data_IF_904764077100
#
_entry.id   IF_904764077100
#
_cell.length_a   1.000
_cell.length_b   1.000
_cell.length_c   1.000
_cell.angle_alpha   90.00
_cell.angle_beta   90.00
_cell.angle_gamma   90.00
#
_symmetry.space_group_name_H-M   'P 1'
#
loop_
_entity.id
_entity.type
_entity.pdbx_description
1 polymer ?
#
# COMPACT_ATOMS: atom_id res chain seq x y z
N UNK A 1 1.52 -40.94 27.04
CA UNK A 1 1.00 -40.44 25.45
C UNK A 1 0.80 -38.87 25.06
N UNK A 2 1.60 -37.52 25.67
CA UNK A 2 0.63 -36.56 25.62
C UNK A 2 1.40 -35.55 24.36
N UNK A 3 2.14 -35.84 23.92
CA UNK A 3 3.31 -34.89 22.55
C UNK A 3 2.68 -34.67 21.48
N UNK A 4 2.00 -35.70 20.94
CA UNK A 4 1.02 -35.60 20.23
C UNK A 4 -0.13 -34.75 19.34
N UNK A 5 -0.93 -34.37 20.79
CA UNK A 5 -1.92 -33.28 20.31
C UNK A 5 -1.42 -31.96 20.34
N UNK A 6 -0.04 -31.72 20.88
CA UNK A 6 0.30 -30.40 20.71
C UNK A 6 1.14 -29.75 19.40
N UNK A 7 1.40 -30.69 19.10
CA UNK A 7 1.71 -30.29 17.25
C UNK A 7 0.58 -29.91 16.55
N UNK A 8 0.00 -31.73 16.74
CA UNK A 8 -1.74 -31.06 15.62
C UNK A 8 -2.11 -29.71 15.85
N UNK A 9 -2.28 -29.31 16.62
CA UNK A 9 -2.55 -27.85 17.22
C UNK A 9 -1.66 -26.83 16.44
N UNK A 10 -0.51 -26.78 16.74
CA UNK A 10 0.70 -26.00 16.03
C UNK A 10 0.04 -26.22 14.45
N UNK A 11 0.20 -27.47 13.76
CA UNK A 11 0.03 -27.69 12.16
C UNK A 11 -1.78 -27.24 11.71
N UNK A 12 -2.52 -27.26 12.73
CA UNK A 12 -3.67 -26.65 12.30
C UNK A 12 -3.92 -25.12 13.18
N UNK A 13 -3.17 -24.28 13.48
CA UNK A 13 -2.81 -22.95 13.82
C UNK A 13 -2.45 -22.38 12.50
N UNK A 14 -1.18 -22.85 12.33
CA UNK A 14 -0.43 -22.15 11.38
C UNK A 14 -1.29 -22.64 9.45
N UNK A 15 -2.24 -23.69 9.27
CA UNK A 15 -2.65 -23.93 8.02
C UNK A 15 -4.14 -22.97 8.81
N UNK A 16 -4.56 -22.43 9.34
CA UNK A 16 -5.27 -21.33 9.65
C UNK A 16 -5.39 -20.19 9.24
N UNK A 17 -3.62 -19.98 10.21
CA UNK A 17 -3.36 -18.50 9.29
C UNK A 17 -2.65 -18.50 7.81
N UNK A 18 -2.13 -19.50 7.28
CA UNK A 18 -2.38 -20.01 5.99
C UNK A 18 -3.47 -19.61 4.87
N UNK A 19 -4.46 -20.45 5.47
CA UNK A 19 -5.72 -20.28 5.17
C UNK A 19 -6.79 -18.85 4.93
N UNK A 20 -5.95 -18.43 6.44
CA UNK A 20 -6.43 -16.69 6.27
C UNK A 20 -5.98 -15.69 5.27
N UNK A 21 -4.41 -16.21 5.01
CA UNK A 21 -3.68 -15.62 4.09
C UNK A 21 -4.08 -15.77 2.61
N UNK A 22 -4.70 -17.41 2.68
CA UNK A 22 -5.29 -17.65 1.08
C UNK A 22 -6.39 -17.24 0.37
N UNK A 23 -7.12 -16.65 1.40
CA UNK A 23 -8.10 -15.67 1.27
C UNK A 23 -8.24 -14.66 1.34
N UNK A 24 -6.85 -13.89 1.44
CA UNK A 24 -6.39 -12.44 1.57
C UNK A 24 -6.42 -12.37 -0.55
N UNK A 25 -6.16 -12.80 -0.94
CA UNK A 25 -6.39 -12.55 -2.61
C UNK A 25 -7.48 -11.76 -3.09
N UNK A 26 -8.23 -11.96 -2.70
CA UNK A 26 -9.77 -11.41 -2.92
C UNK A 26 -10.18 -9.92 -2.70
N UNK A 27 -9.48 -9.76 -1.40
CA UNK A 27 -9.28 -8.50 -0.63
C UNK A 27 -7.89 -7.23 -1.16
N UNK A 28 -6.96 -8.02 -1.71
CA UNK A 28 -6.01 -7.23 -2.63
C UNK A 28 -6.22 -7.15 -4.03
N UNK A 29 -6.77 -7.73 -4.28
CA UNK A 29 -7.32 -8.16 -6.11
C UNK A 29 -8.37 -6.36 -5.83
N UNK A 30 -9.17 -6.26 -5.00
CA UNK A 30 -9.96 -5.60 -4.42
C UNK A 30 -9.55 -3.79 -4.17
N UNK A 31 -8.29 -4.07 -3.96
CA UNK A 31 -7.45 -2.61 -3.36
C UNK A 31 -6.94 -2.13 -4.29
N UNK A 32 -7.42 -1.72 -4.83
CA UNK A 32 -6.85 -0.47 -6.35
C UNK A 32 -5.83 0.47 -5.38
N UNK A 33 -6.35 0.93 -4.78
CA UNK A 33 -5.04 2.14 -4.16
C UNK A 33 -3.72 1.29 -3.37
N UNK A 34 -3.65 0.37 -3.06
CA UNK A 34 -2.74 -0.83 -2.66
C UNK A 34 -1.83 -0.81 -3.93
N UNK A 35 -2.60 -1.49 -5.17
CA UNK A 35 -2.07 -2.03 -6.47
C UNK A 35 -1.36 -0.88 -6.84
N UNK A 36 -1.88 0.43 -7.20
CA UNK A 36 -0.94 1.40 -8.01
C UNK A 36 -0.32 1.86 -6.41
N UNK A 37 -0.08 2.10 -6.00
CA UNK A 37 1.09 2.65 -4.45
C UNK A 37 2.22 1.36 -5.23
N UNK A 38 2.06 -0.01 -5.24
CA UNK A 38 2.86 -1.36 -5.46
C UNK A 38 3.50 -1.01 -7.10
N UNK A 39 2.65 -0.95 -8.07
CA UNK A 39 2.96 -0.14 -9.44
C UNK A 39 4.33 0.99 -9.65
N UNK A 40 3.97 1.67 -8.45
CA UNK A 40 4.60 3.06 -8.26
C UNK A 40 5.81 3.05 -7.72
N UNK A 41 6.08 2.27 -6.52
CA UNK A 41 6.67 2.32 -5.57
C UNK A 41 8.15 3.15 -6.08
N UNK A 42 8.56 2.28 -7.58
CA UNK A 42 10.02 3.23 -8.04
C UNK A 42 10.05 3.94 -8.35
N UNK A 43 8.90 4.72 -9.17
CA UNK A 43 9.41 6.00 -9.74
C UNK A 43 8.84 7.13 -8.51
N UNK A 44 8.43 6.78 -7.01
CA UNK A 44 8.01 7.28 -6.30
C UNK A 44 9.74 7.47 -5.25
N UNK A 45 10.55 6.04 -5.27
CA UNK A 45 11.71 6.57 -4.84
C UNK A 45 12.49 7.38 -5.17
N UNK A 46 12.89 7.37 -6.87
CA UNK A 46 13.77 7.74 -7.69
C UNK A 46 13.19 9.39 -7.27
N UNK A 47 11.72 10.04 -7.32
CA UNK A 47 11.53 11.17 -7.36
C UNK A 47 11.51 12.03 -6.11
N UNK A 48 11.25 11.13 -4.60
CA UNK A 48 10.73 11.67 -3.76
C UNK A 48 11.63 11.30 -2.55
N UNK A 49 12.98 10.38 -2.76
CA UNK A 49 13.80 9.88 -1.55
C UNK A 49 14.65 11.07 -1.23
N UNK A 50 14.96 12.11 -1.74
CA UNK A 50 15.75 13.32 -1.11
C UNK A 50 14.46 13.98 0.03
N UNK A 51 13.69 13.68 0.27
CA UNK A 51 12.23 14.33 0.69
C UNK A 51 11.87 13.38 2.14
N UNK A 52 12.51 11.52 2.01
CA UNK A 52 11.58 11.08 3.36
C UNK A 52 11.37 11.65 4.64
N UNK A 53 12.41 12.69 4.91
CA UNK A 53 12.70 13.29 6.59
C UNK A 53 10.73 13.71 6.64
N UNK A 54 11.01 14.66 5.41
CA UNK A 54 9.35 15.41 5.28
C UNK A 54 8.40 14.68 5.23
N UNK A 55 8.80 14.08 4.89
CA UNK A 55 7.04 12.89 4.30
C UNK A 55 7.12 12.13 4.92
N UNK A 56 8.45 11.76 5.69
CA UNK A 56 8.17 10.61 7.61
C UNK A 56 7.16 11.57 8.52
N UNK A 57 7.15 12.85 8.14
CA UNK A 57 7.07 14.04 9.50
C UNK A 57 5.38 14.63 9.23
N UNK A 58 5.13 13.93 7.61
CA UNK A 58 3.82 14.22 7.50
C UNK A 58 2.87 13.23 7.73
N UNK A 59 3.34 12.15 7.49
CA UNK A 59 2.32 10.69 7.69
C UNK A 59 2.00 10.66 9.18
N UNK A 60 3.15 10.98 10.02
CA UNK A 60 2.83 11.21 10.87
C UNK A 60 1.76 12.53 11.42
N UNK A 61 2.19 13.44 11.29
CA UNK A 61 0.84 14.21 11.24
C UNK A 61 -0.51 14.23 11.27
N UNK A 62 -0.31 13.42 10.35
CA UNK A 62 -1.65 12.65 9.67
C UNK A 62 -2.14 11.34 10.42
N UNK A 63 -1.40 10.92 11.14
CA UNK A 63 -1.72 9.67 12.34
C UNK A 63 -1.59 8.33 11.13
N UNK A 64 -0.87 8.44 9.77
CA UNK A 64 -0.81 7.43 8.86
C UNK A 64 0.40 6.46 9.21
N UNK A 65 1.45 6.94 10.44
CA UNK A 65 2.19 6.01 11.21
C UNK A 65 2.73 6.73 12.19
N UNK A 66 2.84 6.30 13.61
CA UNK A 66 3.59 6.81 14.83
C UNK A 66 5.24 7.23 14.89
N UNK A 67 5.20 7.85 16.18
CA UNK A 67 6.57 8.56 16.07
C UNK A 67 8.12 7.04 16.02
N UNK A 68 7.37 6.01 16.49
CA UNK A 68 8.17 4.99 16.29
C UNK A 68 8.92 4.62 15.60
N UNK A 69 7.88 4.73 13.89
CA UNK A 69 8.28 4.67 12.88
C UNK A 69 8.62 5.54 12.38
N UNK A 70 7.99 6.61 12.81
CA UNK A 70 8.87 8.24 11.97
C UNK A 70 10.32 7.89 12.52
N UNK A 71 10.35 7.29 13.73
CA UNK A 71 11.87 7.70 14.04
C UNK A 71 12.86 6.48 13.77
N UNK A 72 12.46 5.06 13.13
CA UNK A 72 13.19 4.65 12.42
C UNK A 72 13.35 5.02 11.32
N UNK A 73 12.58 5.47 10.50
CA UNK A 73 12.80 5.96 8.92
C UNK A 73 13.76 6.95 9.19
N UNK A 74 13.99 7.98 10.01
CA UNK A 74 14.68 9.21 10.37
C UNK A 74 16.03 9.24 11.16
N UNK A 75 15.79 8.24 11.58
CA UNK A 75 17.22 7.72 12.43
C UNK A 75 18.65 7.55 11.53
N UNK A 76 19.81 8.48 11.95
CA UNK A 76 20.84 8.69 11.26
C UNK A 76 21.95 7.95 11.88
N UNK A 77 21.75 6.75 12.79
CA UNK A 77 22.62 6.12 13.25
C UNK A 77 22.68 4.77 12.44
N UNK A 78 21.32 4.64 11.00
CA UNK A 78 21.08 2.93 10.76
C UNK A 78 22.29 2.96 9.61
N UNK A 79 23.42 4.17 9.27
CA UNK A 79 23.89 3.89 8.12
C UNK A 79 23.08 4.17 6.57
N UNK A 80 22.06 3.60 6.70
CA UNK A 80 20.63 3.85 5.73
C UNK A 80 21.06 5.25 4.85
N UNK A 81 20.79 5.37 3.20
CA UNK A 81 20.85 6.08 2.13
C UNK A 81 19.20 6.44 2.04
N UNK A 82 19.40 7.66 1.70
CA UNK A 82 18.08 8.13 1.50
C UNK A 82 17.10 7.28 0.79
N UNK A 83 17.70 6.32 -0.38
CA UNK A 83 16.93 5.53 -0.99
C UNK A 83 16.37 4.07 -0.21
N UNK A 84 16.86 3.70 0.62
CA UNK A 84 16.52 2.64 1.85
C UNK A 84 16.04 3.07 2.95
N UNK A 85 15.66 4.28 3.10
CA UNK A 85 15.28 5.46 3.96
C UNK A 85 13.40 5.55 3.53
N UNK A 86 13.51 6.01 2.30
CA UNK A 86 11.99 5.66 1.45
C UNK A 86 11.69 4.63 1.39
N UNK A 87 12.21 3.63 0.90
CA UNK A 87 11.86 2.07 0.82
C UNK A 87 10.95 1.90 1.86
N UNK A 88 11.72 2.35 3.50
CA UNK A 88 10.85 1.85 4.54
C UNK A 88 10.15 2.82 4.69
N UNK A 89 10.29 3.80 4.51
CA UNK A 89 8.39 4.36 4.58
C UNK A 89 7.36 4.46 3.91
N UNK A 90 8.04 3.78 2.38
CA UNK A 90 6.86 3.02 1.51
C UNK A 90 6.31 1.97 2.08
N UNK A 91 6.80 1.29 2.86
CA UNK A 91 6.43 -0.46 3.39
C UNK A 91 5.25 0.19 4.31
N UNK A 92 5.79 1.48 5.36
CA UNK A 92 4.65 1.74 6.21
C UNK A 92 3.60 2.19 5.94
N UNK A 93 3.50 3.44 4.22
CA UNK A 93 2.49 3.31 3.73
C UNK A 93 1.72 2.56 2.83
N UNK A 94 2.74 1.41 2.74
CA UNK A 94 1.86 0.39 2.00
C UNK A 94 0.91 0.06 3.29
N UNK A 95 1.60 -0.79 4.08
CA UNK A 95 0.74 -0.94 5.46
C UNK A 95 -0.74 -0.15 5.81
N UNK A 96 -0.47 0.88 5.85
CA UNK A 96 -1.50 1.96 5.92
C UNK A 96 -3.00 1.74 4.99
N UNK A 97 -2.40 1.91 3.95
CA UNK A 97 -3.34 1.66 2.53
C UNK A 97 -4.20 0.66 2.43
N UNK A 98 -2.94 -0.40 3.08
CA UNK A 98 -3.68 -2.30 3.20
C UNK A 98 -4.46 -2.17 4.02
N UNK A 99 -4.64 -1.25 4.91
CA UNK A 99 -5.64 -1.27 6.13
C UNK A 99 -6.85 -0.23 6.05
N UNK A 100 -6.65 0.96 5.58
CA UNK A 100 -7.81 1.96 5.30
C UNK A 100 -7.91 2.63 4.02
N UNK A 101 -7.49 1.79 2.75
CA UNK A 101 -7.98 1.56 1.64
C UNK A 101 -7.39 3.22 0.82
N UNK A 102 -8.65 3.84 0.31
CA UNK A 102 -8.64 4.56 -0.68
C UNK A 102 -8.24 6.45 0.29
N UNK A 103 -8.71 6.01 1.80
CA UNK A 103 -8.35 7.54 2.21
C UNK A 103 -7.01 7.38 2.61
N UNK A 104 -6.28 6.15 3.27
CA UNK A 104 -5.06 6.61 3.32
C UNK A 104 -4.28 7.02 2.45
N UNK A 105 -4.56 6.73 0.97
CA UNK A 105 -4.03 6.61 -0.43
C UNK A 105 -4.09 8.15 -0.76
N UNK A 106 -5.27 8.91 -0.56
CA UNK A 106 -5.56 9.97 -0.48
C UNK A 106 -4.49 11.20 0.31
N UNK A 107 -4.81 10.51 1.14
CA UNK A 107 -3.41 11.54 2.31
C UNK A 107 -2.27 10.92 1.71
N UNK A 108 -1.61 10.49 1.57
CA UNK A 108 -0.37 10.38 0.79
C UNK A 108 -0.25 11.19 -0.52
N UNK A 109 -0.93 10.86 -1.40
CA UNK A 109 -1.14 12.03 -2.52
C UNK A 109 -1.08 13.54 -2.13
N UNK A 110 -1.58 13.69 -1.47
CA UNK A 110 -1.88 15.33 -0.75
C UNK A 110 -0.33 15.48 -0.29
N UNK A 111 0.43 14.74 1.00
CA UNK A 111 1.57 15.13 0.89
C UNK A 111 2.48 14.97 0.02
N UNK A 112 2.23 14.25 -1.10
CA UNK A 112 3.41 14.73 -2.37
C UNK A 112 2.95 15.42 -3.12
N UNK A 113 2.09 15.92 -3.10
CA UNK A 113 1.38 17.45 -3.70
C UNK A 113 2.05 18.92 -3.00
N UNK A 114 1.90 18.89 -1.68
CA UNK A 114 2.94 19.58 -0.43
C UNK A 114 4.29 19.77 -0.75
N UNK A 115 4.99 18.99 -1.71
CA UNK A 115 6.05 19.23 -1.93
C UNK A 115 6.27 20.75 -2.88
N UNK A 116 5.54 21.45 -3.30
CA UNK A 116 5.03 22.46 -4.00
C UNK A 116 5.61 22.96 -5.59
N UNK A 117 6.25 21.44 -6.08
CA UNK A 117 6.37 21.61 -7.13
C UNK A 117 5.67 21.34 -8.11
N UNK A 118 5.80 21.65 -9.13
CA UNK A 118 4.77 21.87 -10.58
C UNK A 118 5.38 19.97 -10.69
N UNK A 119 6.46 19.63 -11.06
CA UNK A 119 6.53 18.10 -11.68
C UNK A 119 5.89 17.44 -10.31
N UNK A 120 6.02 17.53 -9.18
CA UNK A 120 5.21 16.98 -7.81
C UNK A 120 3.52 17.16 -8.21
N UNK A 121 3.18 18.27 -8.26
CA UNK A 121 1.50 18.19 -8.36
C UNK A 121 1.24 17.11 -9.69
N UNK A 122 2.15 17.45 -10.35
CA UNK A 122 1.78 16.28 -11.54
C UNK A 122 1.92 14.95 -11.15
N UNK A 123 2.92 14.45 -10.87
CA UNK A 123 3.20 13.47 -10.32
C UNK A 123 1.73 12.79 -9.37
N UNK A 124 1.29 13.46 -8.23
CA UNK A 124 -0.23 13.18 -7.76
C UNK A 124 -0.96 13.19 -8.37
N UNK A 125 -0.93 13.91 -9.34
CA UNK A 125 -1.92 13.65 -10.02
C UNK A 125 -2.28 12.69 -11.45
N UNK A 126 -1.36 12.18 -11.64
CA UNK A 126 -1.05 10.90 -12.57
C UNK A 126 -1.18 9.60 -11.55
N UNK A 127 -0.52 9.62 -10.06
CA UNK A 127 -1.23 8.48 -8.92
C UNK A 127 -2.98 8.37 -9.07
N UNK A 128 -3.57 9.56 -9.17
CA UNK A 128 -4.75 9.33 -9.12
C UNK A 128 -5.63 8.88 -10.35
N UNK A 129 -4.92 9.61 -11.17
CA UNK A 129 -5.75 9.04 -13.04
C UNK A 129 -5.55 7.42 -12.60
N UNK A 130 -4.22 7.01 -12.35
CA UNK A 130 -4.08 5.39 -12.67
C UNK A 130 -5.14 4.74 -11.35
N UNK A 131 -5.20 5.75 -10.47
CA UNK A 131 -6.19 4.84 -9.30
C UNK A 131 -7.46 4.64 -9.75
N UNK A 132 -8.39 5.91 -10.54
CA UNK A 132 -9.34 6.40 -11.08
C UNK A 132 -9.67 4.78 -12.23
N UNK A 133 -8.31 4.51 -13.01
CA UNK A 133 -8.43 4.26 -14.18
C UNK A 133 -8.99 2.78 -14.09
N UNK A 134 -8.03 1.97 -12.71
CA UNK A 134 -8.15 0.70 -12.38
C UNK A 134 -10.13 0.72 -11.89
N UNK A 135 -10.50 1.73 -10.87
CA UNK A 135 -11.58 1.09 -10.00
C UNK A 135 -12.64 1.38 -11.45
N UNK A 136 -12.32 1.96 -12.72
CA UNK A 136 -12.89 2.15 -14.03
C UNK A 136 -12.93 0.51 -14.71
N UNK A 137 -12.07 0.02 -14.76
CA UNK A 137 -11.85 -1.07 -15.69
C UNK A 137 -12.90 -2.13 -14.53
N UNK A 138 -12.46 -2.14 -13.16
CA UNK A 138 -13.00 -3.26 -12.47
C UNK A 138 -14.33 -3.14 -12.71
N UNK A 139 -15.44 -2.08 -12.80
CA UNK A 139 -16.74 -2.05 -12.94
C UNK A 139 -17.53 -2.03 -14.75
N UNK A 140 -16.26 -2.40 -15.53
CA UNK A 140 -16.87 -2.45 -17.18
C UNK A 140 -17.08 -3.93 -17.20
N UNK A 141 -16.33 -4.89 -15.94
CA UNK A 141 -16.00 -6.84 -16.03
C UNK A 141 -17.53 -7.08 -15.73
N UNK A 142 -18.09 -6.84 -14.72
CA UNK A 142 -19.78 -7.17 -14.20
C UNK A 142 -20.81 -7.45 -15.53
N UNK A 143 -20.85 -6.57 -16.28
CA UNK A 143 -21.57 -5.99 -17.80
C UNK A 143 -21.60 -7.48 -18.65
N UNK A 144 -20.25 -7.60 -19.29
CA UNK A 144 -19.69 -8.29 -20.58
C UNK A 144 -19.62 -9.83 -20.16
N UNK A 145 -20.53 -10.42 -18.74
CA UNK A 145 -20.70 -11.90 -18.35
C UNK A 145 -22.15 -12.31 -18.25
N UNK A 146 -22.97 -11.24 -18.59
CA UNK A 146 -24.27 -11.64 -19.08
C UNK A 146 -25.02 -11.90 -19.97
N UNK A 147 -24.21 -10.91 -20.74
CA UNK A 147 -25.15 -10.87 -22.58
C UNK A 147 -24.86 -12.46 -23.44
N UNK A 148 -23.87 -13.42 -22.91
CA UNK A 148 -24.33 -13.96 -23.65
C UNK A 148 -25.02 -15.24 -23.37
N UNK A 149 -26.22 -15.33 -22.20
CA UNK A 149 -26.50 -16.38 -22.16
C UNK A 149 -28.38 -16.28 -22.56
N UNK A 150 -28.59 -15.27 -23.49
CA UNK A 150 -29.66 -15.35 -24.60
C UNK A 150 -30.27 -15.17 -25.51
N UNK A 151 -29.10 -15.86 -26.43
CA UNK A 151 -29.21 -16.28 -27.85
C UNK A 151 -29.28 -17.86 -27.88
N UNK A 152 -30.36 -18.60 -28.00
CA UNK A 152 -30.52 -19.75 -28.43
C UNK A 152 -32.13 -19.43 -28.81
#
# INVERSE_FOLDING_TARGET
>A
MSYCLNWIDQINKRKRQHDELNNLPDVLESNFAYQVLMESTEEIKEYFSDDFSKIASKLLQMNLINETERSAITDRNTGWNKYQRMEELMERVKVAVKINKEPAFLLFLNILNEKGTQPAQEFARKLMERYKDKFSDAHLDPLSKRVKQYEN
#
